data_IF_836985577603
#
_entry.id   IF_836985577603
#
_cell.length_a   1.000
_cell.length_b   1.000
_cell.length_c   1.000
_cell.angle_alpha   90.00
_cell.angle_beta   90.00
_cell.angle_gamma   90.00
#
_symmetry.space_group_name_H-M   'P 1'
#
loop_
_entity.id
_entity.type
_entity.pdbx_description
1 polymer ?
#
# COMPACT_ATOMS: atom_id res chain seq x y z
N UNK A 1 24.77 17.89 -5.29
CA UNK A 1 23.33 16.93 -5.25
C UNK A 1 22.92 16.26 -6.24
N UNK A 2 22.90 16.70 -7.56
CA UNK A 2 22.35 16.38 -9.03
C UNK A 2 23.18 14.90 -9.16
N UNK A 3 24.84 15.60 -8.51
CA UNK A 3 25.63 14.41 -8.82
C UNK A 3 26.12 12.94 -8.00
N UNK A 4 25.53 13.28 -6.97
CA UNK A 4 25.62 12.18 -5.98
C UNK A 4 23.82 10.95 -5.87
N UNK A 5 23.11 11.45 -6.86
CA UNK A 5 22.12 11.17 -7.02
C UNK A 5 21.78 9.67 -8.59
N UNK A 6 22.94 10.64 -9.24
CA UNK A 6 23.16 9.73 -10.12
C UNK A 6 23.75 8.21 -9.98
N UNK A 7 24.78 8.04 -8.88
CA UNK A 7 25.50 7.16 -8.81
C UNK A 7 25.21 6.07 -7.77
N UNK A 8 24.45 5.49 -7.64
CA UNK A 8 24.43 3.97 -6.38
C UNK A 8 23.73 4.68 -4.93
N UNK A 9 23.19 5.17 -4.38
CA UNK A 9 22.31 4.82 -3.54
C UNK A 9 20.84 5.54 -3.14
N UNK A 10 19.76 5.18 -2.99
CA UNK A 10 18.81 5.82 -2.82
C UNK A 10 18.51 5.35 -1.32
N UNK A 11 19.12 4.02 -0.54
CA UNK A 11 19.67 4.42 1.00
C UNK A 11 19.82 5.14 1.48
N UNK A 12 21.06 5.65 0.68
CA UNK A 12 21.73 7.32 1.17
C UNK A 12 20.94 8.41 0.90
N UNK A 13 20.45 8.50 -0.08
CA UNK A 13 19.67 9.58 -0.45
C UNK A 13 18.45 10.30 0.56
N UNK A 14 18.39 9.24 0.96
CA UNK A 14 16.71 9.40 2.00
C UNK A 14 17.12 9.30 3.61
N UNK A 15 18.32 8.68 3.87
CA UNK A 15 18.95 8.79 4.70
C UNK A 15 19.33 10.36 5.56
N UNK A 16 20.06 10.65 4.38
CA UNK A 16 20.35 12.14 4.16
C UNK A 16 19.54 13.00 4.23
N UNK A 17 18.71 12.98 3.45
CA UNK A 17 17.29 13.93 3.63
C UNK A 17 16.58 13.55 5.22
N UNK A 18 16.22 12.95 5.27
CA UNK A 18 15.96 12.33 6.96
C UNK A 18 16.92 13.04 7.91
N UNK A 19 18.12 12.81 8.03
CA UNK A 19 19.19 13.42 8.78
C UNK A 19 19.08 15.26 8.44
N UNK A 20 19.03 15.44 7.29
CA UNK A 20 19.51 16.49 6.86
C UNK A 20 18.13 17.47 7.16
N UNK A 21 16.99 17.11 7.73
CA UNK A 21 15.95 17.43 7.75
C UNK A 21 15.22 17.69 9.34
N UNK A 22 16.06 16.43 10.15
CA UNK A 22 15.76 16.39 11.81
C UNK A 22 17.41 17.17 12.58
N UNK A 23 18.09 18.18 11.58
CA UNK A 23 19.00 19.31 12.01
C UNK A 23 18.81 20.71 11.53
N UNK A 24 18.56 21.54 12.36
CA UNK A 24 18.28 22.58 11.90
C UNK A 24 19.24 23.49 11.05
N UNK A 25 20.53 22.99 11.74
CA UNK A 25 21.76 23.44 10.38
C UNK A 25 21.70 23.41 9.41
N UNK A 26 21.34 21.33 9.36
CA UNK A 26 21.49 20.69 7.97
C UNK A 26 20.20 21.12 7.03
N UNK A 27 19.27 21.44 7.54
CA UNK A 27 18.29 21.93 6.76
C UNK A 27 18.05 23.27 6.76
N UNK A 28 19.36 24.38 7.02
CA UNK A 28 19.43 25.69 6.91
C UNK A 28 20.43 25.57 5.78
N UNK A 29 21.63 24.89 5.55
CA UNK A 29 22.36 24.85 4.58
C UNK A 29 21.61 23.79 3.41
N UNK A 30 20.85 22.93 3.12
CA UNK A 30 20.29 22.50 2.43
C UNK A 30 19.21 23.78 1.93
N UNK A 31 18.65 24.70 2.40
CA UNK A 31 17.78 25.86 2.23
C UNK A 31 18.80 26.51 1.17
N UNK A 32 20.08 26.80 1.89
CA UNK A 32 20.87 27.71 1.06
C UNK A 32 21.05 27.62 -0.04
N UNK A 33 21.86 26.19 -0.23
CA UNK A 33 22.30 25.51 -1.37
C UNK A 33 20.93 25.40 -2.54
N UNK A 34 19.55 24.59 -1.94
CA UNK A 34 18.37 25.23 -2.87
C UNK A 34 18.28 26.34 -3.26
N UNK A 35 18.94 27.60 -2.53
CA UNK A 35 18.40 28.96 -2.89
C UNK A 35 19.49 29.01 -4.22
N UNK A 36 20.92 29.04 -4.10
CA UNK A 36 21.99 29.20 -4.76
C UNK A 36 22.02 28.37 -6.26
N UNK A 37 21.46 26.92 -6.01
CA UNK A 37 20.93 26.29 -7.45
C UNK A 37 19.70 26.96 -7.96
N UNK A 38 19.29 27.39 -7.77
CA UNK A 38 17.32 28.21 -8.16
C UNK A 38 17.91 29.49 -8.90
N UNK A 39 18.41 30.00 -8.06
CA UNK A 39 19.40 31.58 -8.80
C UNK A 39 20.22 30.99 -9.65
N UNK A 40 21.20 30.59 -10.11
CA UNK A 40 22.03 29.44 -11.38
C UNK A 40 21.17 29.36 -12.26
N UNK A 41 20.34 28.15 -12.14
CA UNK A 41 19.60 27.57 -13.25
C UNK A 41 18.14 27.93 -13.52
N UNK A 42 17.99 29.08 -12.95
CA UNK A 42 16.03 29.74 -12.97
C UNK A 42 15.31 28.50 -12.61
N UNK A 43 15.05 27.26 -12.43
CA UNK A 43 14.76 26.01 -12.46
C UNK A 43 14.29 26.05 -11.01
N UNK A 44 13.10 25.68 -10.79
CA UNK A 44 12.54 25.22 -9.45
C UNK A 44 13.29 23.60 -9.25
N UNK A 45 13.32 23.40 -7.73
CA UNK A 45 13.65 21.99 -7.52
C UNK A 45 12.31 20.79 -7.73
N UNK A 46 11.00 21.04 -7.82
CA UNK A 46 10.25 20.34 -8.38
C UNK A 46 10.11 20.09 -9.74
N UNK A 47 10.71 21.13 -10.58
CA UNK A 47 10.95 20.84 -12.14
C UNK A 47 12.30 20.10 -12.00
N UNK A 48 13.49 20.31 -11.42
CA UNK A 48 14.28 19.36 -11.79
C UNK A 48 14.51 18.22 -10.75
N UNK A 49 13.57 17.55 -10.02
CA UNK A 49 13.07 16.62 -9.91
C UNK A 49 12.30 15.79 -10.57
N UNK A 50 11.25 16.29 -11.43
CA UNK A 50 10.81 15.83 -12.64
C UNK A 50 11.57 15.51 -14.11
N UNK A 51 12.37 16.68 -13.90
CA UNK A 51 12.88 16.76 -15.41
C UNK A 51 14.24 15.59 -15.21
N UNK A 52 14.56 14.85 -14.15
CA UNK A 52 15.34 13.61 -14.40
C UNK A 52 14.77 12.37 -15.10
N UNK A 53 13.24 12.39 -14.88
CA UNK A 53 12.71 11.26 -15.27
C UNK A 53 11.82 11.64 -16.36
N UNK A 54 11.93 12.89 -16.89
CA UNK A 54 11.17 13.34 -18.04
C UNK A 54 12.08 12.53 -19.64
N UNK A 55 13.26 12.51 -19.69
CA UNK A 55 14.52 12.38 -20.45
C UNK A 55 13.71 11.10 -20.96
N UNK A 56 13.60 10.48 -22.54
CA UNK A 56 13.79 9.15 -23.23
C UNK A 56 15.15 8.09 -22.10
N UNK A 57 14.30 7.50 -21.95
CA UNK A 57 15.45 6.25 -21.48
C UNK A 57 16.49 5.66 -22.71
N UNK A 58 17.76 5.91 -22.35
CA UNK A 58 18.91 5.55 -22.97
C UNK A 58 18.93 3.91 -22.78
N UNK A 59 19.75 3.50 -24.08
CA UNK A 59 19.53 1.47 -23.42
C UNK A 59 20.78 1.31 -22.50
N UNK A 60 21.15 2.67 -22.04
CA UNK A 60 22.58 1.95 -20.67
C UNK A 60 21.90 2.20 -19.74
N UNK A 61 20.69 2.53 -19.05
CA UNK A 61 19.88 2.48 -18.32
C UNK A 61 19.53 1.00 -17.70
N UNK A 62 19.35 -0.02 -18.83
CA UNK A 62 19.36 -1.43 -17.95
C UNK A 62 20.16 -2.00 -17.23
N UNK A 63 21.18 -1.37 -16.99
CA UNK A 63 22.18 -2.15 -15.97
C UNK A 63 22.12 -2.01 -14.59
N UNK A 64 20.75 -0.72 -14.00
CA UNK A 64 20.86 -0.36 -12.82
C UNK A 64 19.72 -0.93 -12.05
N UNK A 65 19.13 -2.29 -12.70
CA UNK A 65 17.52 -2.69 -12.00
C UNK A 65 17.81 -3.80 -11.06
N UNK A 66 17.57 -3.69 -9.64
CA UNK A 66 17.85 -4.83 -8.75
C UNK A 66 17.55 -5.98 -8.89
N UNK A 67 18.15 -6.90 -8.20
CA UNK A 67 18.02 -8.01 -8.76
C UNK A 67 16.77 -9.20 -9.27
N UNK A 68 15.89 -8.84 -8.38
CA UNK A 68 14.15 -8.68 -8.56
C UNK A 68 14.36 -8.61 -10.05
N UNK A 69 14.21 -8.22 -10.73
CA UNK A 69 13.90 -7.13 -11.79
C UNK A 69 14.82 -7.64 -12.79
N UNK A 70 15.46 -8.73 -12.69
CA UNK A 70 16.71 -9.22 -13.63
C UNK A 70 15.52 -10.63 -14.45
N UNK A 71 14.58 -10.98 -13.50
CA UNK A 71 13.72 -12.26 -14.28
C UNK A 71 12.66 -11.22 -15.46
N UNK A 72 12.38 -10.27 -14.97
CA UNK A 72 11.68 -9.49 -16.22
C UNK A 72 12.22 -8.87 -17.41
N UNK A 73 13.65 -9.15 -17.68
CA UNK A 73 13.92 -9.37 -18.53
C UNK A 73 13.50 -10.47 -19.67
N UNK A 74 12.80 -11.52 -19.13
CA UNK A 74 11.85 -12.49 -20.39
C UNK A 74 10.91 -11.89 -20.44
N UNK A 75 10.50 -11.00 -20.09
CA UNK A 75 8.90 -10.56 -20.53
C UNK A 75 8.74 -9.09 -21.32
N UNK A 76 8.85 -9.30 -22.37
CA UNK A 76 8.87 -8.04 -23.53
C UNK A 76 9.01 -6.28 -23.22
N UNK A 77 9.19 -5.81 -24.26
CA UNK A 77 9.61 -4.42 -23.55
C UNK A 77 8.66 -3.55 -22.90
N UNK A 78 6.96 -3.80 -23.39
CA UNK A 78 6.36 -3.14 -22.62
C UNK A 78 5.80 -3.37 -21.13
N UNK A 79 6.26 -4.61 -20.86
CA UNK A 79 6.28 -4.64 -19.55
C UNK A 79 7.43 -3.95 -18.64
N UNK A 80 8.52 -3.94 -19.03
CA UNK A 80 9.31 -3.94 -18.81
C UNK A 80 9.46 -1.63 -18.46
N UNK A 81 9.03 -1.25 -19.86
CA UNK A 81 8.75 0.06 -19.84
C UNK A 81 7.99 0.44 -18.68
N UNK A 82 6.53 -0.25 -18.59
CA UNK A 82 4.99 -0.06 -17.83
C UNK A 82 5.93 -0.22 -15.87
N UNK A 83 6.91 -1.21 -15.61
CA UNK A 83 7.57 -1.27 -14.34
C UNK A 83 8.27 -0.18 -14.04
N UNK A 84 9.46 0.13 -15.57
CA UNK A 84 10.15 1.43 -15.12
C UNK A 84 9.43 2.84 -14.65
N UNK A 85 8.08 2.84 -15.75
CA UNK A 85 7.51 3.98 -16.02
C UNK A 85 6.62 4.14 -14.19
N UNK A 86 6.66 2.93 -13.90
CA UNK A 86 5.88 3.10 -12.39
C UNK A 86 6.94 3.38 -11.12
N UNK A 87 7.84 2.46 -11.52
CA UNK A 87 9.25 2.63 -9.94
C UNK A 87 9.18 4.40 -10.42
N UNK A 88 9.69 4.82 -11.70
CA UNK A 88 10.22 6.29 -11.63
C UNK A 88 8.67 7.17 -11.14
N UNK A 89 7.79 6.88 -11.22
CA UNK A 89 6.44 7.44 -10.73
C UNK A 89 6.62 7.62 -8.92
N UNK A 90 6.66 6.36 -8.79
CA UNK A 90 6.62 5.92 -7.07
C UNK A 90 7.87 6.98 -6.80
N UNK A 91 9.23 7.29 -6.91
CA UNK A 91 10.03 7.93 -6.83
C UNK A 91 9.46 9.25 -6.77
N UNK A 92 9.36 9.68 -8.03
CA UNK A 92 8.92 11.12 -8.01
C UNK A 92 8.26 11.64 -7.15
N UNK A 93 6.91 10.97 -7.09
CA UNK A 93 5.84 10.99 -5.88
C UNK A 93 6.28 11.20 -4.34
N UNK A 94 7.22 10.25 -4.10
CA UNK A 94 8.43 10.34 -2.73
C UNK A 94 9.10 11.84 -2.63
N UNK A 95 9.63 12.16 -3.87
CA UNK A 95 10.59 13.54 -3.60
C UNK A 95 9.88 14.91 -3.72
N UNK A 96 8.49 14.85 -4.64
CA UNK A 96 7.29 15.42 -4.92
C UNK A 96 7.28 16.08 -3.08
N UNK A 97 6.23 14.96 -2.36
CA UNK A 97 5.81 15.06 -1.33
C UNK A 97 7.05 15.35 -0.22
N UNK A 98 8.01 15.24 -0.37
CA UNK A 98 9.11 15.68 0.51
C UNK A 98 9.64 17.53 0.15
N UNK A 99 9.25 17.38 -1.17
CA UNK A 99 9.65 19.31 -1.45
C UNK A 99 8.50 19.78 -1.00
N UNK A 100 7.41 19.49 -0.99
CA UNK A 100 6.17 20.30 -0.55
C UNK A 100 6.01 19.93 1.08
N UNK A 101 6.50 18.89 1.60
CA UNK A 101 6.66 19.23 3.60
C UNK A 101 7.24 20.09 3.75
N UNK A 102 8.59 20.76 3.05
CA UNK A 102 9.39 21.43 3.31
C UNK A 102 9.10 23.08 2.63
N UNK A 103 8.31 23.38 1.84
CA UNK A 103 8.15 24.50 0.87
C UNK A 103 7.42 25.92 1.64
N UNK A 104 7.72 27.03 1.83
CA UNK A 104 7.49 27.84 2.82
C UNK A 104 6.44 28.43 1.76
N UNK A 105 6.44 28.55 0.45
CA UNK A 105 5.63 29.01 -0.62
C UNK A 105 4.33 28.16 -1.01
N UNK A 106 4.40 26.82 -0.65
CA UNK A 106 3.49 25.88 -1.22
C UNK A 106 2.52 25.52 0.13
N UNK A 107 2.81 25.91 1.43
CA UNK A 107 1.88 25.77 2.43
C UNK A 107 0.61 25.62 2.37
N UNK A 108 -0.18 26.57 1.56
CA UNK A 108 -1.66 26.71 1.22
C UNK A 108 -2.07 25.00 -0.33
N UNK A 109 -0.89 25.36 -0.42
CA UNK A 109 -1.96 24.52 -1.73
C UNK A 109 -1.33 22.87 -0.82
N UNK A 110 -0.13 22.41 -0.07
CA UNK A 110 0.03 21.43 0.77
C UNK A 110 -1.31 20.97 0.91
N UNK A 111 -1.70 22.01 2.53
CA UNK A 111 -3.07 21.72 3.02
C UNK A 111 -4.37 21.70 2.02
N UNK A 112 -4.19 22.24 0.97
CA UNK A 112 -5.62 21.49 0.20
C UNK A 112 -5.44 20.08 -0.45
N UNK A 113 -4.12 19.55 -0.52
CA UNK A 113 -3.44 18.40 -0.98
C UNK A 113 -3.68 17.59 0.14
N UNK A 114 -3.55 17.83 1.65
CA UNK A 114 -3.71 17.23 2.71
C UNK A 114 -5.13 16.95 3.15
N UNK A 115 -6.03 17.92 2.43
CA UNK A 115 -7.50 18.33 2.54
C UNK A 115 -8.55 17.07 2.19
N UNK A 116 -9.66 16.57 2.95
CA UNK A 116 -10.28 15.57 2.25
C UNK A 116 -11.41 16.60 0.93
N UNK A 117 -11.34 17.50 0.60
CA UNK A 117 -12.21 18.56 0.07
C UNK A 117 -12.19 17.75 -1.08
N UNK A 118 -13.25 17.03 -2.04
CA UNK A 118 -14.42 16.20 -2.80
C UNK A 118 -14.10 17.34 -4.34
N UNK A 119 -13.73 18.74 -4.16
CA UNK A 119 -14.13 19.67 -5.57
C UNK A 119 -12.90 20.43 -6.23
N UNK A 120 -11.50 20.05 -5.85
CA UNK A 120 -10.36 21.29 -5.76
C UNK A 120 -9.61 20.58 -6.33
N UNK A 121 -9.81 18.95 -7.15
CA UNK A 121 -8.70 18.23 -7.45
C UNK A 121 -7.66 18.71 -8.48
N UNK A 122 -7.95 19.75 -9.07
CA UNK A 122 -6.90 20.17 -10.31
C UNK A 122 -6.40 22.18 -10.02
N UNK A 123 -7.56 22.81 -9.47
CA UNK A 123 -7.10 23.62 -9.25
C UNK A 123 -5.81 24.38 -8.44
N UNK A 124 -5.66 23.43 -7.40
CA UNK A 124 -4.40 23.58 -6.44
C UNK A 124 -2.72 23.23 -7.24
N UNK A 125 -2.84 22.03 -8.20
CA UNK A 125 -2.19 21.76 -8.99
C UNK A 125 -1.51 22.70 -10.47
N UNK A 126 -2.46 23.53 -10.35
CA UNK A 126 -2.56 24.61 -11.43
C UNK A 126 -1.59 25.28 -10.81
N UNK A 127 -1.86 25.90 -9.49
CA UNK A 127 -1.10 26.78 -8.57
C UNK A 127 -0.02 26.69 -8.32
N UNK A 128 0.29 25.32 -7.87
CA UNK A 128 1.91 24.67 -8.30
C UNK A 128 2.66 24.71 -9.32
N UNK A 129 2.13 24.60 -10.36
CA UNK A 129 2.47 24.33 -12.12
C UNK A 129 3.22 25.89 -12.02
N UNK A 130 1.99 27.05 -12.18
CA UNK A 130 2.11 28.59 -11.86
C UNK A 130 3.33 29.00 -11.16
N UNK A 131 3.34 28.66 -9.63
CA UNK A 131 4.18 29.26 -8.53
C UNK A 131 5.60 28.53 -8.77
N UNK A 132 5.35 27.34 -9.57
CA UNK A 132 7.06 26.60 -9.66
C UNK A 132 7.58 26.68 -11.37
N UNK A 133 6.92 27.45 -12.42
CA UNK A 133 7.55 27.73 -13.62
C UNK A 133 7.12 26.91 -14.31
N UNK A 134 6.21 25.73 -14.32
CA UNK A 134 5.85 24.67 -15.45
C UNK A 134 5.22 25.25 -16.31
N UNK A 135 5.84 25.20 -17.70
CA UNK A 135 4.86 24.56 -19.30
C UNK A 135 3.96 23.79 -18.52
N UNK A 136 2.39 24.19 -18.63
CA UNK A 136 1.40 23.26 -18.48
C UNK A 136 1.17 21.82 -19.13
N UNK A 137 1.76 22.31 -20.49
CA UNK A 137 1.98 20.82 -21.38
C UNK A 137 2.99 20.46 -21.74
N UNK A 138 4.01 20.65 -20.56
CA UNK A 138 5.16 19.65 -21.27
C UNK A 138 4.73 18.32 -20.20
N UNK A 139 6.14 17.63 -20.67
CA UNK A 139 5.84 16.26 -20.27
C UNK A 139 6.52 16.04 -18.46
N UNK A 140 7.38 17.19 -17.73
CA UNK A 140 7.44 17.24 -16.56
C UNK A 140 6.19 18.01 -15.78
N UNK A 141 5.20 18.58 -16.79
CA UNK A 141 3.95 18.95 -16.12
C UNK A 141 3.04 17.90 -15.14
N UNK A 142 3.11 17.20 -16.68
CA UNK A 142 2.49 15.83 -16.47
C UNK A 142 3.01 14.61 -15.15
N UNK A 143 4.00 14.52 -15.10
CA UNK A 143 4.26 13.46 -14.05
C UNK A 143 4.29 14.28 -12.89
N UNK A 144 4.54 15.53 -12.93
CA UNK A 144 4.17 16.66 -11.40
C UNK A 144 2.74 15.91 -10.75
N UNK A 145 2.23 16.34 -12.19
CA UNK A 145 0.38 16.51 -12.13
C UNK A 145 0.30 14.86 -11.36
N UNK A 146 0.48 13.97 -12.37
CA UNK A 146 0.35 12.53 -11.63
C UNK A 146 0.89 12.32 -10.01
N UNK A 147 2.32 12.70 -9.58
CA UNK A 147 2.82 12.37 -8.51
C UNK A 147 1.91 13.19 -7.45
N UNK A 148 1.73 14.41 -7.67
CA UNK A 148 0.48 14.75 -6.47
C UNK A 148 -0.32 14.49 -6.72
N UNK A 149 -1.14 13.84 -7.51
CA UNK A 149 -2.48 12.57 -7.61
C UNK A 149 -2.06 11.61 -6.33
N UNK A 150 -1.25 11.07 -6.84
CA UNK A 150 -0.59 10.33 -6.12
C UNK A 150 -0.95 10.41 -4.35
N UNK A 151 -0.05 11.55 -3.83
CA UNK A 151 -0.26 11.99 -3.00
C UNK A 151 -1.11 12.54 -2.40
N UNK A 152 -2.06 13.14 -2.96
CA UNK A 152 -3.57 13.09 -2.53
C UNK A 152 -4.12 12.18 -2.18
N UNK A 153 -4.29 11.39 -3.25
CA UNK A 153 -5.06 9.85 -2.93
C UNK A 153 -4.51 9.60 -1.53
N UNK A 154 -3.39 9.21 -1.62
CA UNK A 154 -2.85 8.96 -0.20
C UNK A 154 -3.90 9.61 1.12
N UNK A 155 -4.01 10.81 1.20
CA UNK A 155 -4.65 11.84 1.90
C UNK A 155 -5.96 11.22 2.08
N UNK A 156 -6.30 11.32 1.26
CA UNK A 156 -8.13 11.20 0.90
C UNK A 156 -8.01 9.35 1.66
N UNK A 157 -6.92 8.69 1.26
CA UNK A 157 -7.38 6.94 1.90
C UNK A 157 -7.24 7.14 3.60
N UNK A 158 -6.15 8.04 3.93
CA UNK A 158 -6.72 8.55 5.44
C UNK A 158 -7.80 8.76 6.19
N UNK A 159 -8.16 9.72 5.53
CA UNK A 159 -9.27 10.65 5.73
C UNK A 159 -10.73 9.24 5.96
N UNK A 160 -10.94 8.46 5.03
CA UNK A 160 -11.79 7.72 4.75
C UNK A 160 -11.54 6.33 6.54
N UNK A 161 -9.99 6.13 5.96
CA UNK A 161 -9.83 5.28 7.26
C UNK A 161 -9.87 5.93 8.83
N UNK A 162 -9.68 6.86 8.60
CA UNK A 162 -10.37 7.47 10.19
C UNK A 162 -11.59 7.85 10.26
N UNK A 163 -12.84 8.18 9.06
CA UNK A 163 -14.12 7.71 9.51
C UNK A 163 -14.18 6.69 9.63
N UNK A 164 -13.97 5.57 9.02
CA UNK A 164 -14.17 4.57 9.51
C UNK A 164 -14.00 3.86 10.63
N UNK A 165 -12.58 4.29 11.21
CA UNK A 165 -12.59 4.46 12.77
C UNK A 165 -13.40 5.07 13.73
N UNK A 166 -13.88 5.75 13.19
CA UNK A 166 -14.59 6.90 14.32
C UNK A 166 -15.82 6.25 14.00
N UNK A 167 -16.76 5.81 13.10
CA UNK A 167 -17.73 5.10 13.09
C UNK A 167 -18.06 3.76 14.08
N UNK A 168 -18.67 4.08 15.01
CA UNK A 168 -19.15 3.25 16.15
C UNK A 168 -20.02 2.27 15.16
N UNK A 169 -19.45 0.96 15.65
CA UNK A 169 -20.58 -0.05 15.23
C UNK A 169 -22.35 0.08 15.89
N UNK A 170 -22.90 -0.36 15.55
CA UNK A 170 -24.31 0.27 15.38
C UNK A 170 -25.29 -1.17 15.59
N UNK A 171 -25.92 -1.51 16.63
CA UNK A 171 -26.58 -2.94 16.61
C UNK A 171 -28.14 -2.78 15.40
N UNK A 172 -28.41 -1.17 15.50
CA UNK A 172 -29.37 -1.24 14.61
C UNK A 172 -29.62 -1.26 13.21
N UNK A 173 -28.10 -1.07 12.89
CA UNK A 173 -27.85 -1.11 11.64
C UNK A 173 -27.47 -2.75 10.57
N UNK A 174 -28.30 -3.04 9.61
CA UNK A 174 -28.35 -4.07 9.29
C UNK A 174 -27.11 -4.39 8.54
N UNK A 175 -26.20 -3.25 8.05
CA UNK A 175 -25.31 -3.63 7.05
C UNK A 175 -24.12 -3.54 8.28
N UNK A 176 -23.76 -3.56 9.10
CA UNK A 176 -23.21 -3.56 10.95
C UNK A 176 -23.24 -5.31 11.17
N UNK A 177 -24.73 -5.28 11.50
CA UNK A 177 -24.73 -6.85 11.51
C UNK A 177 -24.41 -7.70 10.63
N UNK A 178 -24.53 -7.69 9.15
CA UNK A 178 -24.37 -8.76 8.38
C UNK A 178 -22.73 -8.83 8.12
N UNK A 179 -21.89 -7.40 8.42
CA UNK A 179 -20.28 -7.72 8.75
C UNK A 179 -19.73 -8.67 9.71
N UNK A 180 -20.55 -8.76 11.08
CA UNK A 180 -20.57 -9.64 12.21
C UNK A 180 -20.74 -10.75 11.50
N UNK A 181 -21.57 -11.34 10.79
CA UNK A 181 -22.20 -12.61 10.54
C UNK A 181 -21.15 -12.60 9.32
N UNK A 182 -21.04 -11.85 8.36
CA UNK A 182 -19.65 -12.46 7.51
C UNK A 182 -18.48 -12.55 8.09
N UNK A 183 -18.01 -11.82 9.18
CA UNK A 183 -16.92 -12.34 9.63
C UNK A 183 -16.95 -13.58 10.17
N UNK A 184 -17.84 -13.83 11.12
CA UNK A 184 -17.78 -15.06 11.75
C UNK A 184 -17.85 -16.28 10.96
N UNK A 185 -18.41 -16.25 9.46
CA UNK A 185 -18.66 -17.16 8.36
C UNK A 185 -17.09 -17.28 7.98
N UNK A 186 -16.56 -16.33 7.62
CA UNK A 186 -14.97 -16.69 7.42
C UNK A 186 -14.41 -17.32 8.12
N UNK A 187 -14.45 -16.29 9.28
CA UNK A 187 -13.23 -17.09 10.76
C UNK A 187 -13.43 -18.35 10.70
N UNK A 188 -14.86 -18.79 11.33
CA UNK A 188 -15.77 -20.36 11.80
C UNK A 188 -16.53 -20.80 10.44
N UNK A 189 -15.91 -21.39 9.12
CA UNK A 189 -16.49 -21.82 8.38
C UNK A 189 -17.51 -23.17 8.58
N UNK A 190 -16.62 -23.66 9.63
CA UNK A 190 -17.41 -25.09 10.40
C UNK A 190 -18.63 -25.25 11.30
N UNK A 191 -18.32 -23.57 12.16
CA UNK A 191 -19.30 -23.87 13.03
C UNK A 191 -20.26 -22.64 12.97
N UNK A 192 -21.93 -22.76 13.00
CA UNK A 192 -22.71 -21.65 12.87
C UNK A 192 -22.89 -20.89 14.37
N UNK A 193 -23.09 -19.74 13.85
CA UNK A 193 -22.97 -18.59 15.05
C UNK A 193 -25.11 -18.81 15.36
N UNK A 194 -25.01 -19.33 17.04
CA UNK A 194 -26.37 -19.57 17.18
C UNK A 194 -27.03 -18.37 17.51
N UNK A 195 -26.50 -17.31 17.80
CA UNK A 195 -26.88 -16.09 18.23
C UNK A 195 -26.07 -14.79 18.14
N UNK A 196 -26.26 -13.96 18.06
CA UNK A 196 -24.96 -12.87 17.89
C UNK A 196 -24.40 -12.32 19.32
N UNK A 197 -25.22 -12.26 20.38
CA UNK A 197 -24.47 -12.30 21.59
C UNK A 197 -24.27 -13.93 22.28
N UNK A 198 -23.14 -14.22 22.02
CA UNK A 198 -22.81 -15.47 22.61
C UNK A 198 -21.16 -15.70 22.86
N UNK A 199 -21.51 -16.70 23.73
CA UNK A 199 -19.66 -17.08 24.00
C UNK A 199 -18.81 -17.44 22.77
N UNK A 200 -19.27 -17.98 21.77
CA UNK A 200 -18.34 -17.96 20.66
C UNK A 200 -17.65 -16.87 20.25
N UNK A 201 -18.30 -15.92 20.11
CA UNK A 201 -17.18 -14.68 20.23
C UNK A 201 -16.10 -14.76 21.02
N UNK A 202 -16.13 -15.41 21.98
CA UNK A 202 -14.64 -15.54 23.17
C UNK A 202 -13.95 -16.12 22.46
N UNK A 203 -13.99 -17.45 21.80
CA UNK A 203 -13.32 -18.36 21.03
C UNK A 203 -12.12 -17.74 20.30
N UNK A 204 -13.09 -16.73 19.38
CA UNK A 204 -11.79 -15.27 18.00
C UNK A 204 -11.35 -14.25 18.79
N UNK A 205 -11.61 -14.56 20.87
CA UNK A 205 -10.88 -13.52 21.75
C UNK A 205 -11.63 -12.19 21.50
N UNK A 206 -12.80 -11.83 21.34
CA UNK A 206 -13.14 -10.87 21.94
C UNK A 206 -13.55 -10.85 23.58
N UNK A 207 -13.74 -10.15 24.34
CA UNK A 207 -13.99 -9.86 25.55
C UNK A 207 -14.89 -10.53 26.46
N UNK A 208 -16.02 -10.71 25.44
CA UNK A 208 -17.22 -10.85 26.19
C UNK A 208 -18.20 -11.51 24.86
N UNK A 209 -19.30 -11.29 25.07
CA UNK A 209 -20.34 -12.16 24.09
C UNK A 209 -21.17 -11.28 23.33
N UNK A 210 -20.42 -10.10 23.66
CA UNK A 210 -20.77 -8.87 22.16
C UNK A 210 -19.75 -8.70 22.02
N UNK A 211 -19.50 -9.23 21.02
CA UNK A 211 -18.15 -8.32 20.37
C UNK A 211 -18.42 -6.55 19.64
N UNK A 212 -19.33 -6.10 19.78
CA UNK A 212 -19.31 -4.65 18.97
C UNK A 212 -18.84 -3.89 20.59
N UNK A 213 -19.09 -4.56 21.95
CA UNK A 213 -18.28 -3.43 23.19
C UNK A 213 -16.65 -3.43 22.62
N UNK A 214 -16.20 -4.49 21.72
CA UNK A 214 -14.83 -4.07 21.83
C UNK A 214 -14.44 -3.22 20.86
N UNK A 215 -14.97 -2.94 19.74
CA UNK A 215 -14.84 -2.23 18.45
C UNK A 215 -14.81 -0.70 18.46
N UNK A 216 -14.53 -0.15 20.61
CA UNK A 216 -15.10 1.55 20.64
C UNK A 216 -13.40 2.30 20.25
N UNK A 217 -12.26 1.98 19.70
CA UNK A 217 -11.03 2.34 19.62
C UNK A 217 -10.81 2.54 17.93
N UNK A 218 -11.73 1.66 17.35
CA UNK A 218 -11.34 1.22 15.70
C UNK A 218 -12.57 1.57 14.89
N UNK A 219 -13.45 1.38 15.26
CA UNK A 219 -14.88 1.28 14.88
C UNK A 219 -15.40 0.43 14.02
N UNK A 220 -15.75 0.64 12.76
CA UNK A 220 -16.11 -0.20 11.97
C UNK A 220 -14.64 -0.80 10.64
N UNK A 221 -13.64 0.04 10.99
CA UNK A 221 -12.18 0.14 10.50
C UNK A 221 -11.82 -1.29 11.04
N UNK A 222 -12.00 -1.60 12.32
CA UNK A 222 -11.59 -2.57 13.33
C UNK A 222 -12.18 -3.82 12.46
N UNK A 223 -13.02 -3.50 12.63
CA UNK A 223 -14.31 -5.21 11.76
C UNK A 223 -14.03 -5.43 10.50
N UNK A 224 -14.26 -4.48 9.36
CA UNK A 224 -13.28 -4.73 8.39
C UNK A 224 -11.84 -4.75 7.98
N UNK A 225 -10.89 -4.97 8.64
CA UNK A 225 -9.57 -5.30 8.90
C UNK A 225 -10.33 -7.16 9.28
N UNK A 226 -10.50 -7.01 10.19
CA UNK A 226 -10.74 -8.77 10.53
C UNK A 226 -11.55 -9.75 9.81
N UNK A 227 -12.32 -8.83 8.91
CA UNK A 227 -13.23 -9.84 7.86
C UNK A 227 -12.44 -9.65 6.37
N UNK A 228 -11.60 -8.81 6.34
CA UNK A 228 -10.24 -8.92 5.10
C UNK A 228 -9.55 -9.73 5.29
N UNK A 229 -8.72 -10.04 6.89
CA UNK A 229 -7.66 -11.37 6.69
C UNK A 229 -8.61 -12.43 6.75
N UNK A 230 -9.83 -13.00 7.79
CA UNK A 230 -10.18 -14.01 7.41
C UNK A 230 -10.59 -14.55 6.18
N UNK A 231 -11.03 -13.70 5.65
CA UNK A 231 -11.60 -13.93 3.70
C UNK A 231 -10.51 -13.82 3.09
N UNK A 232 -9.33 -13.23 3.01
CA UNK A 232 -8.53 -12.93 1.61
C UNK A 232 -7.40 -13.86 2.17
N UNK A 233 -6.85 -13.91 3.56
CA UNK A 233 -5.75 -14.87 3.73
C UNK A 233 -6.39 -16.24 4.82
N UNK A 234 -7.26 -16.79 4.76
CA UNK A 234 -7.74 -17.98 5.25
C UNK A 234 -7.01 -18.94 6.20
N UNK A 235 -5.68 -19.34 5.41
CA UNK A 235 -4.88 -20.26 5.89
C UNK A 235 -3.67 -19.39 7.02
N UNK A 236 -3.33 -18.34 7.19
CA UNK A 236 -2.47 -17.62 7.55
C UNK A 236 -3.48 -17.55 8.92
N UNK A 237 -4.95 -16.81 8.59
CA UNK A 237 -5.91 -16.41 9.91
C UNK A 237 -5.44 -17.65 10.63
N UNK A 238 -6.15 -18.70 10.51
CA UNK A 238 -6.49 -20.00 10.86
C UNK A 238 -5.52 -20.36 11.68
N UNK A 239 -3.99 -20.47 11.45
CA UNK A 239 -2.58 -20.74 11.53
C UNK A 239 -2.44 -19.83 13.33
N UNK A 240 -3.13 -18.18 12.66
CA UNK A 240 -2.77 -17.23 13.78
C UNK A 240 -3.82 -17.65 14.98
N UNK A 241 -5.03 -18.32 14.84
CA UNK A 241 -6.22 -17.92 15.50
C UNK A 241 -5.70 -19.69 16.54
N UNK A 242 -5.60 -20.57 15.94
CA UNK A 242 -4.68 -21.89 16.58
C UNK A 242 -3.65 -21.50 17.46
N UNK A 243 -2.71 -20.54 16.94
CA UNK A 243 -1.57 -20.46 17.97
C UNK A 243 -2.31 -19.10 19.17
N UNK A 244 -3.10 -18.68 18.90
CA UNK A 244 -4.30 -17.61 19.65
C UNK A 244 -4.28 -18.28 21.06
N UNK A 245 -4.75 -19.66 20.89
CA UNK A 245 -5.14 -20.55 22.38
C UNK A 245 -3.84 -21.51 22.79
N UNK A 246 -2.83 -20.95 22.19
CA UNK A 246 -2.02 -21.81 23.36
C UNK A 246 -1.40 -21.64 24.93
N UNK A 247 -1.31 -22.64 25.60
CA UNK A 247 -1.83 -22.96 26.82
C UNK A 247 -1.01 -22.03 27.67
N UNK A 248 -0.23 -21.45 27.16
CA UNK A 248 0.76 -20.63 28.28
C UNK A 248 1.24 -19.46 27.63
N UNK A 249 1.42 -19.15 26.32
CA UNK A 249 1.23 -17.74 25.51
C UNK A 249 0.02 -17.95 24.94
N UNK A 250 -0.98 -18.00 24.90
CA UNK A 250 -2.14 -17.64 24.41
C UNK A 250 -2.43 -16.06 24.63
N UNK A 251 -2.84 -15.58 23.42
CA UNK A 251 -3.71 -14.12 23.13
C UNK A 251 -4.79 -14.13 22.84
N UNK A 252 -5.54 -12.71 23.10
CA UNK A 252 -7.08 -12.80 22.90
C UNK A 252 -7.44 -11.88 21.06
N UNK A 253 -6.57 -13.19 19.94
CA UNK A 253 -6.58 -13.02 18.98
C UNK A 253 -7.62 -11.48 18.12
N UNK A 254 -9.11 -11.46 18.52
CA UNK A 254 -9.72 -10.02 17.96
C UNK A 254 -9.39 -8.92 18.43
N UNK A 255 -8.31 -9.11 20.03
CA UNK A 255 -8.34 -7.41 20.74
C UNK A 255 -7.04 -7.15 20.29
N UNK A 256 -6.24 -8.41 19.69
CA UNK A 256 -4.62 -8.18 18.96
C UNK A 256 -5.02 -7.89 17.50
N UNK A 257 -6.25 -8.11 16.91
CA UNK A 257 -6.00 -7.48 15.38
C UNK A 257 -6.62 -6.51 15.51
N UNK A 258 -7.72 -5.48 16.67
CA UNK A 258 -8.24 -4.67 16.84
C UNK A 258 -6.64 -3.30 17.37
N UNK A 259 -6.44 -3.57 17.90
CA UNK A 259 -4.71 -3.24 18.78
C UNK A 259 -3.77 -3.11 17.35
N UNK A 260 -3.98 -3.75 16.28
CA UNK A 260 -2.95 -3.56 15.41
C UNK A 260 -3.89 -2.83 13.83
N UNK A 261 -5.25 -2.74 14.13
CA UNK A 261 -6.01 -1.75 13.20
C UNK A 261 -5.12 -0.12 13.74
N UNK A 262 -5.13 0.17 15.11
CA UNK A 262 -4.93 1.12 15.63
C UNK A 262 -3.15 0.87 15.29
N UNK A 263 -2.35 0.31 15.23
CA UNK A 263 -1.29 0.67 14.77
C UNK A 263 -1.24 0.75 13.55
N UNK A 264 -1.40 0.03 12.76
CA UNK A 264 -1.12 0.67 11.06
C UNK A 264 -2.17 2.07 10.81
N UNK A 265 -3.24 2.39 11.27
CA UNK A 265 -3.69 3.93 11.29
C UNK A 265 -2.60 4.68 11.84
N UNK A 266 -2.18 4.27 13.05
CA UNK A 266 -1.26 5.38 13.85
C UNK A 266 0.12 5.79 12.68
N UNK A 267 0.37 5.03 12.03
CA UNK A 267 1.62 5.06 11.11
C UNK A 267 1.03 5.80 10.29
N UNK A 268 0.03 5.43 9.28
CA UNK A 268 -0.34 6.45 8.79
C UNK A 268 -0.69 7.80 8.67
N UNK A 269 -1.68 8.04 9.68
CA UNK A 269 -1.14 9.66 10.48
C UNK A 269 -0.37 10.39 10.74
N UNK A 270 1.13 9.51 11.13
CA UNK A 270 2.96 9.93 11.50
C UNK A 270 3.13 10.20 9.65
N UNK A 271 2.45 9.51 8.61
CA UNK A 271 3.03 9.62 7.32
C UNK A 271 4.26 8.57 7.02
N UNK A 272 4.11 7.48 8.00
CA UNK A 272 5.28 6.22 7.83
C UNK A 272 4.63 5.42 6.59
N UNK A 273 3.30 5.09 6.30
CA UNK A 273 2.92 4.65 5.00
C UNK A 273 3.07 5.11 3.89
N UNK A 274 3.72 6.86 3.54
CA UNK A 274 4.03 7.47 2.25
C UNK A 274 4.39 6.73 1.18
N UNK A 275 5.64 6.05 1.34
CA UNK A 275 6.42 5.34 0.39
C UNK A 275 6.01 3.77 0.36
N UNK A 276 5.42 3.32 1.04
CA UNK A 276 4.44 1.99 1.09
C UNK A 276 3.69 2.31 0.27
N UNK A 277 2.51 2.84 0.25
CA UNK A 277 1.17 3.44 -0.69
C UNK A 277 2.23 3.71 -2.02
N UNK A 278 2.66 4.64 -2.46
CA UNK A 278 3.67 5.00 -3.47
C UNK A 278 4.18 4.15 -4.32
N UNK A 279 4.56 2.78 -3.75
CA UNK A 279 4.75 1.77 -3.88
C UNK A 279 3.95 0.72 -4.34
N UNK A 280 2.93 0.19 -3.86
CA UNK A 280 2.83 -1.16 -4.12
C UNK A 280 0.83 -0.69 -4.21
N UNK A 281 0.71 0.99 -4.42
CA UNK A 281 -0.60 1.44 -4.86
C UNK A 281 -1.36 2.06 -3.68
N UNK A 282 -2.11 3.20 -3.47
CA UNK A 282 -3.02 3.88 -3.09
C UNK A 282 -4.31 3.13 -2.85
N UNK A 283 -4.68 2.56 -2.14
CA UNK A 283 -6.20 1.39 -1.90
C UNK A 283 -6.81 0.78 -0.42
N UNK A 284 -7.53 0.97 -0.25
CA UNK A 284 -8.19 -0.20 0.78
C UNK A 284 -7.83 -1.24 1.25
N UNK A 285 -7.54 -1.97 0.11
CA UNK A 285 -6.80 -3.26 -0.38
C UNK A 285 -5.53 -3.38 0.13
N UNK A 286 -5.02 -2.78 -0.12
CA UNK A 286 -2.99 -2.89 0.05
C UNK A 286 -3.30 -2.04 1.63
N UNK A 287 -3.93 -1.38 1.95
CA UNK A 287 -3.99 -1.11 3.68
C UNK A 287 -4.19 -1.83 4.40
N UNK A 288 -5.39 -2.71 3.91
CA UNK A 288 -6.04 -4.35 4.49
C UNK A 288 -4.59 -5.11 4.81
N UNK A 289 -3.86 -5.17 3.52
CA UNK A 289 -2.96 -6.27 2.99
C UNK A 289 -1.85 -6.21 4.04
N UNK A 290 -1.48 -4.82 4.34
CA UNK A 290 -0.66 -4.48 5.37
C UNK A 290 -0.64 -4.76 6.52
N UNK A 291 -2.02 -4.44 7.15
CA UNK A 291 -2.59 -4.97 7.82
C UNK A 291 -2.86 -6.13 8.31
N UNK A 292 -2.71 -7.14 7.48
CA UNK A 292 -2.86 -8.86 7.54
C UNK A 292 -0.98 -9.26 7.79
N UNK A 293 -0.11 -8.66 7.20
CA UNK A 293 1.00 -8.72 7.41
C UNK A 293 1.91 -8.64 8.31
N UNK A 294 1.47 -7.66 9.41
CA UNK A 294 1.51 -6.92 10.74
C UNK A 294 1.27 -7.47 11.38
N UNK A 295 -0.16 -8.43 11.45
CA UNK A 295 -0.78 -9.59 12.18
C UNK A 295 0.09 -11.31 11.91
N UNK A 296 0.58 -11.45 10.54
CA UNK A 296 0.94 -12.39 10.79
C UNK A 296 2.65 -12.44 11.05
N UNK A 297 2.95 -11.20 10.90
CA UNK A 297 4.75 -10.60 11.67
C UNK A 297 4.69 -10.76 13.32
N UNK A 298 3.74 -10.49 13.69
CA UNK A 298 2.88 -10.06 14.92
C UNK A 298 3.16 -11.55 15.54
N UNK A 299 2.11 -12.81 15.60
CA UNK A 299 2.28 -13.88 15.85
C UNK A 299 3.59 -14.64 15.41
N UNK A 300 4.09 -14.46 14.34
CA UNK A 300 5.26 -15.07 13.91
C UNK A 300 6.31 -14.72 15.07
N UNK A 301 6.29 -13.73 15.60
CA UNK A 301 7.90 -12.89 16.61
C UNK A 301 6.96 -13.51 18.31
N UNK A 302 5.68 -13.46 18.36
CA UNK A 302 5.16 -14.20 19.56
C UNK A 302 5.67 -15.15 19.97
N UNK A 303 4.99 -16.12 18.71
CA UNK A 303 5.48 -17.56 18.59
C UNK A 303 7.10 -18.22 18.88
N UNK A 304 7.60 -17.25 18.24
CA UNK A 304 9.00 -17.69 17.91
C UNK A 304 9.69 -17.44 19.28
N UNK A 305 9.20 -16.75 20.52
CA UNK A 305 9.93 -16.20 21.74
C UNK A 305 9.89 -18.04 22.83
N UNK A 306 9.49 -19.11 22.18
CA UNK A 306 9.89 -20.32 23.01
C UNK A 306 9.08 -19.91 24.85
N UNK A 307 8.09 -20.50 24.69
CA UNK A 307 7.45 -20.59 26.30
C UNK A 307 7.55 -19.83 27.21
N UNK A 308 8.39 -18.80 27.11
CA UNK A 308 8.36 -17.97 27.96
C UNK A 308 7.24 -16.60 28.14
N UNK A 309 7.01 -16.45 27.38
CA UNK A 309 6.19 -15.34 27.42
C UNK A 309 4.63 -15.87 28.01
N UNK A 310 4.00 -15.00 28.73
CA UNK A 310 2.43 -15.19 28.97
C UNK A 310 1.89 -13.57 28.41
N UNK A 311 0.28 -13.85 28.66
CA UNK A 311 -0.24 -12.66 28.11
C UNK A 311 0.04 -11.75 29.32
N UNK A 312 0.46 -11.76 30.32
CA UNK A 312 1.06 -10.64 30.86
C UNK A 312 2.75 -9.70 30.36
N UNK A 313 3.48 -10.18 29.30
CA UNK A 313 3.61 -10.12 28.75
C UNK A 313 3.30 -8.82 27.56
N UNK A 314 2.33 -9.43 27.04
CA UNK A 314 2.06 -8.79 26.22
C UNK A 314 1.94 -7.00 25.36
N UNK A 315 1.70 -5.96 26.87
CA UNK A 315 1.60 -4.90 26.56
C UNK A 315 2.99 -4.36 26.24
N UNK A 316 4.05 -5.02 26.99
CA UNK A 316 5.34 -4.83 27.13
C UNK A 316 5.80 -5.37 25.56
N UNK A 317 5.76 -6.41 24.77
CA UNK A 317 6.18 -7.36 23.74
C UNK A 317 5.52 -6.45 22.13
N UNK A 318 3.86 -5.95 22.67
CA UNK A 318 3.45 -5.27 21.51
C UNK A 318 4.03 -3.88 21.39
N UNK A 319 4.06 -3.37 22.27
CA UNK A 319 5.38 -1.67 22.39
C UNK A 319 6.74 -1.94 21.97
N UNK A 320 7.52 -3.18 22.29
CA UNK A 320 8.57 -3.52 21.00
C UNK A 320 8.57 -3.85 19.91
N UNK A 321 7.37 -4.62 19.53
CA UNK A 321 6.97 -5.24 18.40
C UNK A 321 7.10 -3.81 17.25
N UNK A 322 6.01 -2.46 17.70
CA UNK A 322 5.44 -1.74 17.27
C UNK A 322 6.80 -0.88 16.50
N UNK A 323 7.68 -0.90 17.90
CA UNK A 323 8.97 -0.08 17.66
C UNK A 323 9.85 -0.27 16.42
N UNK A 324 10.16 -1.70 16.51
CA UNK A 324 11.10 -2.54 15.48
C UNK A 324 10.33 -2.07 14.36
N UNK A 325 9.05 -2.46 13.91
CA UNK A 325 7.91 -2.97 12.74
C UNK A 325 8.19 -1.33 12.14
N UNK A 326 7.82 -0.10 13.15
CA UNK A 326 8.12 1.41 12.52
C UNK A 326 9.89 1.71 12.01
N UNK A 327 10.74 0.80 12.50
CA UNK A 327 11.71 0.79 12.11
C UNK A 327 12.22 0.86 10.53
N UNK A 328 11.61 -0.66 10.54
CA UNK A 328 11.48 -1.84 9.64
C UNK A 328 10.75 -0.75 7.97
N UNK A 329 9.59 -0.12 8.48
CA UNK A 329 9.09 0.51 7.56
C UNK A 329 9.99 1.48 7.06
N UNK A 330 10.31 1.83 7.96
CA UNK A 330 11.30 3.20 7.09
C UNK A 330 12.50 2.57 6.81
N UNK A 331 13.25 2.09 6.73
CA UNK A 331 14.38 1.70 6.64
C UNK A 331 14.38 0.95 4.79
N UNK A 332 13.32 0.61 4.77
CA UNK A 332 12.72 0.05 3.40
C UNK A 332 12.67 -1.83 3.73
N UNK A 333 13.07 -2.34 4.62
CA UNK A 333 13.60 -3.56 4.90
C UNK A 333 12.32 -3.96 4.52
N UNK A 334 11.09 -3.93 4.70
CA UNK A 334 10.08 -4.44 4.10
C UNK A 334 9.31 -4.24 2.58
N UNK A 335 10.36 -3.02 1.90
CA UNK A 335 10.06 -2.96 0.62
C UNK A 335 11.37 -3.39 -0.27
N UNK A 336 11.90 -4.65 0.34
CA UNK A 336 13.21 -4.86 -0.24
C UNK A 336 12.98 -6.15 -0.95
N UNK A 337 11.68 -6.96 -0.95
CA UNK A 337 11.47 -7.93 -1.89
C UNK A 337 10.59 -9.27 -1.17
N UNK A 338 10.19 -9.00 0.21
CA UNK A 338 8.89 -9.77 0.60
C UNK A 338 8.31 -9.45 -0.07
N UNK A 339 7.26 -9.96 -0.83
CA UNK A 339 5.77 -9.45 -1.29
C UNK A 339 5.06 -10.19 -0.39
N UNK A 340 4.28 -8.98 0.00
CA UNK A 340 2.79 -9.98 1.01
C UNK A 340 1.94 -10.92 0.50
N UNK A 341 2.63 -12.35 0.58
CA UNK A 341 2.06 -13.42 0.01
C UNK A 341 1.96 -14.41 1.43
N UNK A 342 0.79 -14.03 2.30
CA UNK A 342 0.35 -15.12 3.59
C UNK A 342 0.12 -16.48 3.22
N UNK A 343 -0.79 -16.28 1.84
CA UNK A 343 -1.15 -17.59 1.38
C UNK A 343 -1.24 -18.09 -0.19
N UNK A 344 -0.59 -19.22 -0.11
CA UNK A 344 -0.75 -19.45 -1.53
C UNK A 344 -1.94 -19.45 -2.88
N UNK A 345 -1.92 -18.17 -3.44
CA UNK A 345 -2.72 -17.95 -4.42
C UNK A 345 -2.95 -16.60 -4.07
N UNK A 346 -3.00 -15.72 -2.82
CA UNK A 346 -3.34 -14.57 -2.98
C UNK A 346 -3.10 -13.52 -3.76
N UNK A 347 -4.60 -12.67 -4.38
CA UNK A 347 -4.30 -12.27 -5.21
C UNK A 347 -4.16 -10.73 -5.35
N UNK A 348 -3.75 -9.92 -4.31
CA UNK A 348 -3.56 -8.48 -3.83
C UNK A 348 -2.18 -8.25 -4.59
N UNK A 349 -1.23 -8.68 -4.08
CA UNK A 349 0.22 -8.43 -4.78
C UNK A 349 0.78 -9.43 -6.15
N UNK A 350 -0.02 -10.57 -6.49
CA UNK A 350 0.18 -11.17 -7.35
C UNK A 350 0.15 -10.62 -9.40
N UNK A 351 0.07 -9.15 -8.75
CA UNK A 351 -0.03 -8.58 -10.71
C UNK A 351 1.54 -8.82 -10.97
N UNK A 352 2.60 -8.88 -9.82
CA UNK A 352 3.96 -9.12 -10.35
C UNK A 352 3.96 -10.57 -11.05
N UNK A 353 3.22 -11.73 -10.49
CA UNK A 353 3.19 -13.22 -11.03
C UNK A 353 2.47 -13.79 -12.36
N UNK A 354 0.77 -13.27 -12.72
CA UNK A 354 0.36 -13.36 -13.87
C UNK A 354 1.17 -12.81 -15.27
N UNK A 355 1.99 -12.00 -14.99
CA UNK A 355 2.96 -11.73 -16.59
C UNK A 355 3.83 -12.91 -16.97
N UNK A 356 3.95 -13.43 -15.90
CA UNK A 356 5.21 -14.27 -16.09
C UNK A 356 5.03 -16.15 -16.26
N UNK A 357 3.51 -16.16 -15.90
CA UNK A 357 3.43 -17.28 -16.20
C UNK A 357 2.53 -17.48 -17.38
N UNK A 358 1.66 -16.55 -18.11
CA UNK A 358 0.76 -16.73 -19.11
C UNK A 358 1.31 -16.92 -20.47
N UNK A 359 2.96 -17.12 -20.75
CA UNK A 359 3.75 -16.88 -22.10
C UNK A 359 4.22 -18.15 -22.13
N UNK A 360 4.31 -19.21 -21.01
CA UNK A 360 4.76 -20.75 -21.29
C UNK A 360 3.63 -21.54 -21.17
N UNK A 361 2.99 -21.54 -22.21
CA UNK A 361 2.47 -22.92 -22.39
C UNK A 361 1.55 -22.69 -23.54
N UNK A 362 1.85 -22.84 -24.99
CA UNK A 362 1.46 -23.16 -26.16
C UNK A 362 2.70 -23.12 -27.16
N UNK A 363 3.59 -23.97 -27.09
CA UNK A 363 4.61 -24.29 -27.85
C UNK A 363 3.91 -25.18 -28.95
N UNK A 364 3.95 -24.70 -30.15
CA UNK A 364 4.11 -25.67 -31.13
C UNK A 364 3.67 -26.47 -31.49
N UNK A 365 2.18 -26.72 -32.32
CA UNK A 365 2.51 -28.10 -33.54
C UNK A 365 2.49 -27.35 -34.76
N UNK A 366 3.50 -28.22 -35.66
CA UNK A 366 3.57 -27.87 -36.53
C UNK A 366 3.03 -28.86 -37.45
N UNK A 367 2.18 -28.65 -39.13
CA UNK A 367 1.55 -29.46 -39.25
C UNK A 367 0.80 -28.76 -40.89
N UNK A 368 1.66 -28.68 -42.03
CA UNK A 368 1.57 -28.35 -43.13
C UNK A 368 0.16 -29.07 -44.47
N UNK A 369 -0.56 -27.99 -44.51
CA UNK A 369 -1.62 -28.63 -46.08
C UNK A 369 -2.64 -28.24 -46.27
N UNK A 370 -2.76 -27.50 -47.33
CA UNK A 370 -3.61 -27.84 -48.50
C UNK A 370 -4.89 -26.72 -48.56
N UNK A 371 -5.28 -25.73 -49.31
CA UNK A 371 -5.87 -25.13 -50.62
C UNK A 371 -7.44 -25.20 -50.30
N UNK A 372 -8.28 -24.77 -51.15
CA UNK A 372 -9.69 -24.95 -51.44
C UNK A 372 -10.77 -23.86 -50.13
N UNK A 373 -11.58 -23.71 -50.85
CA UNK A 373 -12.00 -22.34 -51.59
C UNK A 373 -13.85 -22.26 -51.37
N UNK A 374 -14.15 -21.05 -52.36
CA UNK A 374 -15.55 -20.88 -52.34
C UNK A 374 -16.39 -20.54 -50.77
N UNK A 375 -17.17 -18.81 -50.71
CA UNK A 375 -18.00 -18.20 -51.32
C UNK A 375 -19.18 -18.54 -50.86
N UNK A 376 -19.95 -17.72 -50.50
CA UNK A 376 -21.31 -17.09 -49.92
C UNK A 376 -22.39 -18.17 -50.02
N UNK A 377 -22.89 -17.33 -48.54
CA UNK A 377 -24.14 -17.47 -48.20
C UNK A 377 -25.45 -17.44 -49.28
N UNK A 378 -26.52 -18.13 -48.87
CA UNK A 378 -27.68 -16.80 -47.98
C UNK A 378 -28.33 -17.68 -46.77
N UNK A 379 -29.13 -16.55 -46.05
CA UNK A 379 -30.14 -16.69 -45.18
C UNK A 379 -31.40 -17.77 -44.77
N UNK A 380 -31.20 -17.29 -44.04
CA UNK A 380 -32.91 -17.12 -43.46
C UNK A 380 -33.98 -18.23 -43.45
N UNK A 381 -34.64 -18.62 -42.77
CA UNK A 381 -36.27 -18.96 -42.68
C UNK A 381 -36.38 -19.29 -41.51
N UNK A 382 -37.54 -18.39 -40.26
CA UNK A 382 -38.51 -19.07 -39.33
C UNK A 382 -38.60 -19.99 -38.51
N UNK A 383 -38.56 -20.17 -37.15
CA UNK A 383 -40.09 -20.02 -36.86
C UNK A 383 -39.82 -19.95 -35.16
N UNK A 384 -41.19 -19.17 -34.71
CA UNK A 384 -41.69 -19.43 -33.24
C UNK A 384 -41.37 -19.83 -32.05
N UNK A 385 -40.98 -19.04 -31.24
CA UNK A 385 -42.12 -18.53 -30.17
C UNK A 385 -43.06 -19.73 -29.99
N UNK A 386 -42.60 -20.16 -28.48
CA UNK A 386 -43.30 -20.43 -27.09
C UNK A 386 -42.53 -20.13 -25.85
#
# INVERSE_FOLDING_TARGET
>A
MSFWMIHGGTKHALRIMSVICSSSILLYLYKKTKAVVRYFSHTSELLRIVSVYSKPLTATDSAYVPSAHRLLYRIGDLAFYCVLQSVNLMRIACETDQSLLYSKMLLVERRYIESDQKNTSDAYIGRILTKKLFRELSPEATLLKQSIKIISDSFKLLHKLNELAATKYDTNSKTHEKMLTDFWECAMPNEQLFQRNSKQWQFLGFQGDDPATDFRGMGILGLENLIYYARTHPDSFQRVLANSHHPKAWFSMAIVGINISSFVLSMHRQRLLQKFFYKYGVSKDIYHELYCFIFDAFESRWTSQNESLTVMDFERFFKQFRAEFEVRIVSDEIHSGEVFVLDEGSSVLSYNRKIGEGVVGQGIASGSGKRAALESSPATVHAKKD
#
